data_IF_305186595880
#
_entry.id   IF_305186595880
#
_cell.length_a   1.000
_cell.length_b   1.000
_cell.length_c   1.000
_cell.angle_alpha   90.00
_cell.angle_beta   90.00
_cell.angle_gamma   90.00
#
_symmetry.space_group_name_H-M   'P 1'
#
loop_
_entity.id
_entity.type
_entity.pdbx_description
1 polymer ?
#
# COMPACT_ATOMS: atom_id res chain seq x y z
N UNK A 1 -19.91 -14.06 27.42
CA UNK A 1 -18.64 -14.92 26.73
C UNK A 1 -17.53 -13.69 26.14
N UNK A 2 -16.55 -13.69 27.25
CA UNK A 2 -15.83 -12.68 27.02
C UNK A 2 -14.93 -11.84 25.82
N UNK A 3 -15.31 -11.08 25.90
CA UNK A 3 -14.44 -9.64 25.33
C UNK A 3 -13.01 -9.94 24.87
N UNK A 4 -13.32 -10.50 23.83
CA UNK A 4 -11.79 -10.16 22.88
C UNK A 4 -12.15 -9.58 21.57
N UNK A 5 -12.00 -8.21 21.93
CA UNK A 5 -11.33 -7.35 20.93
C UNK A 5 -11.16 -7.97 20.04
N UNK A 6 -11.46 -7.44 18.51
CA UNK A 6 -11.11 -8.36 17.69
C UNK A 6 -10.54 -7.28 16.53
N UNK A 7 -9.13 -7.31 16.63
CA UNK A 7 -8.91 -6.26 14.96
C UNK A 7 -9.35 -7.12 13.74
N UNK A 8 -10.02 -6.21 12.81
CA UNK A 8 -10.42 -6.67 11.52
C UNK A 8 -9.56 -5.79 10.47
N UNK A 9 -9.32 -5.89 8.83
CA UNK A 9 -9.44 -5.65 8.38
C UNK A 9 -9.60 -5.89 6.73
N UNK A 10 -10.39 -5.37 6.11
CA UNK A 10 -11.38 -5.93 4.75
C UNK A 10 -10.39 -5.56 3.59
N UNK A 11 -10.24 -6.04 2.21
CA UNK A 11 -9.92 -5.68 1.27
C UNK A 11 -11.07 -6.04 0.20
N UNK A 12 -11.45 -5.77 -1.12
CA UNK A 12 -12.34 -5.99 -2.09
C UNK A 12 -12.09 -7.23 -3.18
N UNK A 13 -10.78 -7.58 -3.01
CA UNK A 13 -10.53 -8.29 -3.86
C UNK A 13 -9.77 -9.89 -3.45
N UNK A 14 -9.90 -11.11 -3.84
CA UNK A 14 -10.02 -12.53 -3.22
C UNK A 14 -8.36 -12.51 -3.16
N UNK A 15 -7.80 -13.40 -3.06
CA UNK A 15 -6.50 -13.90 -3.30
C UNK A 15 -6.20 -14.77 -4.22
N UNK A 16 -5.28 -14.55 -5.19
CA UNK A 16 -5.03 -15.74 -5.79
C UNK A 16 -4.11 -17.03 -5.22
N UNK A 17 -4.04 -18.28 -6.45
CA UNK A 17 -3.07 -18.70 -5.79
C UNK A 17 -1.72 -18.65 -5.66
N UNK A 18 -1.18 -17.87 -6.86
CA UNK A 18 -0.18 -17.11 -6.19
C UNK A 18 0.36 -16.28 -5.20
N UNK A 19 -0.59 -15.77 -5.07
CA UNK A 19 -0.60 -14.73 -3.18
C UNK A 19 -0.55 -15.32 -2.57
N UNK A 20 -1.19 -16.84 -2.19
CA UNK A 20 -1.59 -17.43 -1.19
C UNK A 20 -0.10 -18.46 -0.81
N UNK A 21 0.83 -18.54 -1.56
CA UNK A 21 1.86 -19.08 -2.31
C UNK A 21 2.91 -18.05 -1.58
N UNK A 22 2.92 -16.86 -2.00
CA UNK A 22 3.19 -15.39 -1.25
C UNK A 22 3.48 -15.21 -0.25
N UNK A 23 2.18 -15.39 0.59
CA UNK A 23 1.71 -15.05 2.20
C UNK A 23 2.61 -16.04 3.12
N UNK A 24 2.95 -16.72 2.50
CA UNK A 24 2.93 -18.39 3.28
C UNK A 24 4.71 -18.44 3.19
N UNK A 25 5.17 -17.81 2.46
CA UNK A 25 7.00 -17.67 1.91
C UNK A 25 7.30 -16.33 2.80
N UNK A 26 7.69 -16.62 4.21
CA UNK A 26 8.46 -15.45 4.93
C UNK A 26 9.64 -15.10 4.11
N UNK A 27 9.96 -13.94 3.83
CA UNK A 27 10.97 -13.24 2.79
C UNK A 27 11.28 -13.72 1.97
N UNK A 28 10.54 -14.65 0.90
CA UNK A 28 10.90 -15.00 -0.08
C UNK A 28 9.56 -14.61 -0.89
N UNK A 29 8.59 -13.20 -1.10
CA UNK A 29 7.25 -12.72 -1.60
C UNK A 29 7.63 -13.38 -3.41
N UNK A 30 6.69 -14.03 -4.03
CA UNK A 30 6.86 -14.19 -5.43
C UNK A 30 6.33 -13.01 -6.17
N UNK A 31 6.24 -11.93 -5.63
CA UNK A 31 6.14 -10.45 -5.81
C UNK A 31 7.14 -9.63 -6.03
N UNK A 32 8.21 -10.00 -5.67
CA UNK A 32 9.31 -9.87 -6.40
C UNK A 32 9.80 -9.82 -8.07
N UNK A 33 8.85 -10.36 -8.55
CA UNK A 33 8.79 -10.46 -9.82
C UNK A 33 7.86 -9.78 -10.77
N UNK A 34 6.88 -8.70 -9.56
CA UNK A 34 5.61 -8.24 -10.61
C UNK A 34 5.99 -6.58 -9.78
N UNK A 35 7.16 -5.93 -10.87
CA UNK A 35 7.16 -4.27 -10.42
C UNK A 35 5.41 -3.47 -10.23
N UNK A 36 4.66 -4.22 -10.61
CA UNK A 36 3.23 -3.32 -10.33
C UNK A 36 3.03 -4.07 -9.21
N UNK A 37 3.59 -4.78 -7.71
CA UNK A 37 3.26 -4.91 -6.88
C UNK A 37 3.94 -4.30 -5.52
N UNK A 38 3.18 -3.56 -4.78
CA UNK A 38 3.96 -2.77 -3.57
C UNK A 38 4.65 -4.08 -2.98
N UNK A 39 5.87 -3.99 -2.48
CA UNK A 39 6.03 -4.70 -0.96
C UNK A 39 7.18 -6.38 -1.82
N UNK A 40 8.22 -5.86 -1.97
CA UNK A 40 8.81 -6.53 -2.78
C UNK A 40 9.84 -7.63 -2.15
N UNK A 41 10.06 -7.27 -0.71
CA UNK A 41 10.53 -8.02 0.10
C UNK A 41 9.80 -8.74 1.52
N UNK A 42 8.27 -8.72 0.83
CA UNK A 42 7.20 -10.18 1.36
C UNK A 42 7.23 -10.00 3.15
N UNK A 43 8.02 -8.99 3.83
CA UNK A 43 8.37 -8.74 4.98
C UNK A 43 6.77 -8.11 6.07
N UNK A 44 6.52 -7.52 4.95
CA UNK A 44 5.33 -6.07 5.47
C UNK A 44 4.02 -7.14 6.42
N UNK A 45 3.85 -8.17 5.76
CA UNK A 45 2.69 -8.82 6.78
C UNK A 45 3.27 -8.91 7.83
N UNK A 46 4.17 -9.27 8.28
CA UNK A 46 5.03 -9.32 9.77
C UNK A 46 4.57 -8.53 11.00
N UNK A 47 4.15 -7.05 10.25
CA UNK A 47 4.19 -6.05 10.78
C UNK A 47 2.83 -6.78 12.05
N UNK A 48 1.73 -7.40 11.58
CA UNK A 48 0.27 -8.04 12.12
C UNK A 48 0.86 -8.55 13.63
N UNK A 49 2.08 -9.14 13.77
CA UNK A 49 2.71 -9.98 14.89
C UNK A 49 2.74 -8.82 16.22
N UNK A 50 2.89 -7.58 15.83
CA UNK A 50 3.15 -6.50 17.05
C UNK A 50 1.94 -6.16 17.57
N UNK A 51 0.15 -6.78 17.27
CA UNK A 51 -1.08 -7.05 17.41
C UNK A 51 -1.31 -8.95 17.70
N UNK A 52 -0.93 -9.26 17.06
CA UNK A 52 -1.61 -10.83 17.57
C UNK A 52 -0.34 -11.99 17.53
N UNK A 53 -0.74 -13.12 18.06
CA UNK A 53 0.31 -14.30 17.77
C UNK A 53 -0.33 -15.13 16.29
N UNK A 54 -1.85 -14.96 15.83
CA UNK A 54 -2.32 -15.93 15.21
C UNK A 54 -3.41 -14.89 14.34
N UNK A 55 -2.76 -14.24 13.48
CA UNK A 55 -3.41 -14.12 12.64
C UNK A 55 -4.53 -14.88 11.25
N UNK A 56 -5.31 -14.46 11.21
CA UNK A 56 -6.05 -15.46 10.34
C UNK A 56 -6.93 -14.34 8.98
N UNK A 57 -6.80 -15.07 7.89
CA UNK A 57 -7.94 -14.52 6.98
C UNK A 57 -8.48 -15.46 5.90
N UNK A 58 -9.98 -14.68 5.70
CA UNK A 58 -10.90 -15.55 5.02
C UNK A 58 -11.04 -14.99 3.46
N UNK A 59 -10.37 -15.34 2.33
CA UNK A 59 -11.12 -15.02 1.38
C UNK A 59 -11.18 -15.75 0.45
N UNK A 60 -12.43 -14.90 -0.71
CA UNK A 60 -13.50 -15.52 -1.34
C UNK A 60 -13.34 -14.82 -2.75
N UNK A 61 -13.34 -15.71 -3.84
CA UNK A 61 -13.54 -15.17 -5.10
C UNK A 61 -12.96 -15.73 -6.54
N UNK A 62 -13.76 -15.50 -7.86
CA UNK A 62 -13.01 -16.09 -9.10
C UNK A 62 -11.73 -16.99 -9.14
N UNK A 63 -10.55 -16.48 -9.02
CA UNK A 63 -9.33 -16.64 -8.36
C UNK A 63 -8.91 -17.47 -7.41
N UNK A 64 -9.50 -17.40 -6.20
CA UNK A 64 -9.53 -18.10 -5.12
C UNK A 64 -9.49 -19.24 -5.58
N UNK A 65 -8.73 -20.39 -4.80
CA UNK A 65 -8.60 -21.67 -5.17
C UNK A 65 -9.50 -22.53 -4.63
N UNK A 66 -10.50 -23.12 -5.11
CA UNK A 66 -11.70 -23.59 -4.32
C UNK A 66 -13.26 -22.79 -4.07
N UNK A 67 -12.82 -21.41 -4.83
CA UNK A 67 -13.27 -20.17 -4.35
C UNK A 67 -13.95 -19.66 -3.31
N UNK A 68 -13.37 -19.99 -1.98
CA UNK A 68 -13.15 -19.72 -0.28
C UNK A 68 -11.99 -19.93 -0.13
N UNK A 69 -10.91 -19.90 0.79
CA UNK A 69 -10.52 -20.64 1.96
C UNK A 69 -10.37 -19.82 3.06
N UNK A 70 -9.83 -20.50 3.83
CA UNK A 70 -9.09 -19.25 5.61
C UNK A 70 -8.16 -20.41 5.13
N UNK A 71 -7.15 -19.31 5.87
CA UNK A 71 -5.86 -19.39 6.11
C UNK A 71 -5.12 -18.71 7.68
N UNK A 72 -4.91 -19.62 8.09
CA UNK A 72 -4.39 -18.85 9.62
C UNK A 72 -2.83 -19.79 10.51
N UNK A 73 -2.18 -18.62 10.19
CA UNK A 73 -0.57 -18.68 10.85
C UNK A 73 -0.53 -18.84 12.54
N UNK A 74 -0.02 -19.66 12.76
CA UNK A 74 0.45 -20.28 14.07
C UNK A 74 1.77 -20.47 14.88
N UNK A 75 2.59 -19.46 14.61
CA UNK A 75 3.82 -19.82 14.68
C UNK A 75 4.07 -20.83 15.96
N UNK A 76 3.62 -20.63 17.19
CA UNK A 76 3.45 -21.32 18.16
C UNK A 76 2.58 -22.73 18.28
N UNK A 77 2.29 -23.43 17.13
CA UNK A 77 1.20 -24.66 17.16
C UNK A 77 0.25 -24.67 18.24
N UNK A 78 -0.21 -23.67 18.56
CA UNK A 78 -0.83 -23.77 19.79
C UNK A 78 -2.10 -23.55 19.39
N UNK A 79 -2.77 -23.09 18.89
CA UNK A 79 -4.20 -22.96 18.33
C UNK A 79 -4.96 -24.19 17.28
N UNK A 80 -4.01 -24.63 16.13
CA UNK A 80 -4.25 -25.76 15.56
C UNK A 80 -3.34 -26.87 15.88
N UNK A 81 -4.13 -28.47 15.80
CA UNK A 81 -3.92 -29.41 16.19
C UNK A 81 -2.88 -30.05 15.35
N UNK A 82 -2.52 -29.68 13.44
CA UNK A 82 -2.21 -29.74 12.42
C UNK A 82 -1.09 -28.96 12.58
N UNK A 83 -0.83 -28.00 13.05
CA UNK A 83 0.23 -26.72 13.01
C UNK A 83 1.81 -27.90 13.38
N UNK A 84 2.98 -27.30 12.64
CA UNK A 84 3.94 -28.43 13.38
C UNK A 84 5.08 -27.05 13.21
N UNK A 85 6.30 -27.40 13.82
CA UNK A 85 7.43 -25.91 13.72
C UNK A 85 7.71 -25.94 12.34
N UNK A 86 7.91 -27.25 11.48
CA UNK A 86 7.84 -27.18 9.94
C UNK A 86 6.78 -26.27 9.13
N UNK A 87 5.51 -26.68 9.82
CA UNK A 87 4.49 -25.97 8.77
C UNK A 87 3.62 -24.73 9.94
N UNK A 88 4.21 -24.25 10.23
CA UNK A 88 3.35 -23.50 11.74
C UNK A 88 2.14 -22.66 10.73
N UNK A 89 0.91 -23.39 10.89
CA UNK A 89 -0.66 -22.72 10.62
C UNK A 89 -1.20 -23.77 9.81
N UNK A 90 -2.63 -23.28 9.40
CA UNK A 90 -3.67 -24.57 8.21
C UNK A 90 -4.23 -23.91 7.40
N UNK A 91 -4.01 -24.48 6.35
CA UNK A 91 -5.20 -23.91 5.22
C UNK A 91 -6.13 -24.62 4.99
N UNK A 92 -7.33 -24.01 5.02
CA UNK A 92 -9.06 -24.67 5.19
C UNK A 92 -9.81 -24.64 4.05
N UNK A 93 -9.80 -25.90 3.43
CA UNK A 93 -10.23 -25.42 1.92
C UNK A 93 -12.04 -25.95 1.97
N UNK A 94 -11.99 -27.04 2.72
CA UNK A 94 -13.61 -27.22 2.53
C UNK A 94 -13.90 -26.25 4.06
N UNK A 95 -14.77 -25.15 3.29
CA UNK A 95 -15.42 -24.12 4.51
C UNK A 95 -16.26 -24.87 4.61
N UNK A 96 -17.01 -25.60 4.01
CA UNK A 96 -18.48 -25.91 4.67
C UNK A 96 -18.62 -27.06 4.81
N UNK A 97 -17.69 -27.74 5.77
CA UNK A 97 -17.69 -29.05 6.58
C UNK A 97 -17.12 -28.15 7.76
N UNK A 98 -16.32 -27.25 7.42
CA UNK A 98 -15.77 -26.46 8.95
C UNK A 98 -16.76 -25.53 9.38
N UNK A 99 -17.86 -25.15 8.35
CA UNK A 99 -18.82 -24.08 8.74
C UNK A 99 -19.87 -24.95 9.87
N UNK A 100 -19.72 -26.25 9.15
CA UNK A 100 -21.08 -26.75 10.01
C UNK A 100 -20.51 -27.39 11.46
N UNK A 101 -19.00 -27.63 11.64
CA UNK A 101 -18.48 -28.18 12.80
C UNK A 101 -18.24 -27.04 13.74
N UNK A 102 -17.76 -25.82 12.87
CA UNK A 102 -17.25 -24.81 13.90
C UNK A 102 -17.77 -23.21 13.81
N UNK A 103 -18.77 -23.62 13.61
CA UNK A 103 -19.78 -22.15 13.06
C UNK A 103 -19.28 -20.61 13.79
N UNK A 104 -18.91 -20.82 15.28
CA UNK A 104 -18.10 -19.71 16.13
C UNK A 104 -16.77 -19.20 15.59
N UNK A 105 -16.33 -19.88 14.82
CA UNK A 105 -15.42 -19.47 14.27
C UNK A 105 -15.27 -18.58 13.16
N UNK A 106 -16.21 -18.88 12.38
CA UNK A 106 -16.14 -17.50 11.81
C UNK A 106 -17.16 -16.29 11.73
N UNK A 107 -17.72 -16.21 12.65
CA UNK A 107 -18.81 -15.23 13.06
C UNK A 107 -17.39 -13.72 13.03
N UNK A 108 -16.22 -14.12 13.71
CA UNK A 108 -15.44 -12.98 13.55
C UNK A 108 -14.77 -12.79 12.06
N UNK A 109 -14.90 -13.33 10.85
CA UNK A 109 -15.46 -12.40 9.79
C UNK A 109 -16.25 -11.81 8.73
N UNK A 110 -17.21 -11.83 9.62
CA UNK A 110 -18.40 -11.15 8.71
C UNK A 110 -18.13 -11.16 7.58
N UNK A 111 -18.77 -12.33 6.98
CA UNK A 111 -18.83 -12.67 5.72
C UNK A 111 -20.13 -12.31 5.18
N UNK A 112 -21.13 -11.98 5.35
CA UNK A 112 -22.00 -11.39 4.98
C UNK A 112 -22.16 -9.97 4.59
N UNK A 113 -21.44 -8.68 5.25
CA UNK A 113 -20.98 -7.77 5.21
C UNK A 113 -19.36 -7.59 4.24
N UNK A 114 -18.40 -8.21 4.24
CA UNK A 114 -17.58 -7.69 3.21
C UNK A 114 -17.31 -9.14 2.43
N UNK A 115 -17.74 -10.19 2.26
CA UNK A 115 -17.75 -11.15 1.27
C UNK A 115 -18.81 -11.58 0.42
N UNK A 116 -19.75 -10.79 0.14
CA UNK A 116 -20.77 -11.11 -0.65
C UNK A 116 -20.25 -11.55 -1.99
N UNK A 117 -19.33 -10.87 -2.51
CA UNK A 117 -19.30 -11.18 -3.95
C UNK A 117 -17.50 -12.04 -4.04
N UNK A 118 -16.66 -10.89 -3.57
CA UNK A 118 -15.20 -11.25 -3.70
C UNK A 118 -14.75 -10.33 -2.46
N UNK A 119 -13.51 -11.33 -1.87
CA UNK A 119 -12.55 -9.97 -1.10
C UNK A 119 -12.15 -10.96 -0.24
N UNK A 120 -11.03 -10.13 0.70
CA UNK A 120 -10.09 -10.99 1.82
C UNK A 120 -10.66 -10.12 3.18
N UNK A 121 -10.71 -10.52 4.02
CA UNK A 121 -11.28 -10.41 5.37
C UNK A 121 -9.41 -10.80 6.18
N UNK A 122 -9.20 -10.14 7.02
CA UNK A 122 -7.69 -10.13 8.04
C UNK A 122 -8.36 -10.00 9.02
N UNK A 123 -8.22 -11.54 10.25
CA UNK A 123 -8.90 -11.12 11.43
C UNK A 123 -7.39 -11.58 12.41
N UNK A 124 -7.30 -10.42 13.07
CA UNK A 124 -6.37 -10.59 14.07
C UNK A 124 -7.13 -10.51 15.78
N UNK A 125 -6.58 -11.59 15.85
CA UNK A 125 -6.71 -11.57 17.53
C UNK A 125 -6.40 -10.87 18.57
N UNK A 126 -6.34 -9.99 19.08
CA UNK A 126 -5.48 -9.05 20.04
C UNK A 126 -5.01 -9.95 21.25
N UNK A 127 -3.49 -9.77 21.06
CA UNK A 127 -2.75 -10.45 21.83
C UNK A 127 -3.27 -9.91 23.81
N UNK A 128 -4.06 -11.18 24.36
CA UNK A 128 -4.23 -10.78 26.01
C UNK A 128 -3.62 -11.29 26.60
N UNK A 129 -2.13 -11.79 26.47
CA UNK A 129 -1.22 -12.44 27.21
C UNK A 129 0.36 -12.17 27.11
N UNK A 130 1.09 -11.80 27.99
CA UNK A 130 2.86 -11.90 28.09
C UNK A 130 2.79 -13.17 27.43
N UNK A 131 2.45 -14.34 27.24
CA UNK A 131 3.40 -15.33 27.27
C UNK A 131 3.42 -15.77 25.65
N UNK A 132 3.90 -15.10 24.51
CA UNK A 132 4.90 -15.11 23.10
C UNK A 132 5.62 -14.81 23.12
N UNK A 133 6.45 -15.52 22.46
CA UNK A 133 7.61 -15.91 22.28
C UNK A 133 8.18 -14.96 20.97
N UNK A 134 7.11 -14.23 20.43
CA UNK A 134 7.17 -13.25 18.96
C UNK A 134 7.20 -12.04 19.98
N UNK A 135 6.32 -11.52 21.10
CA UNK A 135 6.28 -10.38 21.80
C UNK A 135 5.56 -10.59 23.39
N UNK A 136 5.89 -9.87 23.93
CA UNK A 136 5.95 -9.68 25.50
C UNK A 136 4.68 -8.62 25.76
N UNK A 137 4.35 -7.52 24.55
CA UNK A 137 3.70 -6.41 24.79
C UNK A 137 2.26 -7.41 24.15
N UNK A 138 1.31 -7.36 25.97
CA UNK A 138 -0.12 -7.30 25.77
C UNK A 138 -0.94 -6.35 24.92
N UNK A 139 -2.03 -6.44 24.32
CA UNK A 139 -2.11 -5.21 23.56
C UNK A 139 -3.96 -4.91 23.75
N UNK A 140 -4.01 -3.57 24.89
CA UNK A 140 -5.28 -3.16 25.21
C UNK A 140 -5.88 -2.38 24.09
N UNK A 141 -7.13 -1.86 24.47
CA UNK A 141 -7.90 -1.51 23.42
C UNK A 141 -7.56 -0.09 23.01
N UNK A 142 -7.02 0.72 24.49
CA UNK A 142 -6.43 1.69 24.47
C UNK A 142 -5.07 2.25 23.30
N UNK A 143 -4.57 1.01 22.59
CA UNK A 143 -3.21 0.93 22.32
C UNK A 143 -3.80 0.75 20.73
N UNK A 144 -5.21 0.46 20.90
CA UNK A 144 -5.87 0.22 19.31
C UNK A 144 -6.22 1.62 18.50
N UNK A 145 -7.25 2.07 19.80
CA UNK A 145 -7.75 3.50 19.45
C UNK A 145 -6.57 4.62 19.42
N UNK A 146 -5.59 4.37 19.82
CA UNK A 146 -4.27 5.21 19.50
C UNK A 146 -3.80 5.22 18.16
N UNK A 147 -3.66 3.58 17.85
CA UNK A 147 -2.97 3.19 16.54
C UNK A 147 -4.27 4.21 15.60
N UNK A 148 -5.35 3.33 15.46
CA UNK A 148 -6.25 4.35 14.66
C UNK A 148 -6.52 5.39 14.47
N UNK A 149 -6.59 6.40 15.61
CA UNK A 149 -6.68 7.63 15.49
C UNK A 149 -5.26 8.23 14.76
N UNK A 150 -4.15 7.81 14.93
CA UNK A 150 -3.29 7.93 14.36
C UNK A 150 -3.86 7.91 12.43
N UNK A 151 -3.81 6.43 12.19
CA UNK A 151 -4.34 5.92 10.92
C UNK A 151 -5.39 7.09 10.44
N UNK A 152 -6.40 7.60 11.30
CA UNK A 152 -7.55 8.53 10.59
C UNK A 152 -6.59 9.62 10.09
N UNK A 153 -5.65 10.22 10.92
CA UNK A 153 -5.07 11.70 10.79
C UNK A 153 -4.42 11.44 9.59
N UNK A 154 -3.51 10.35 9.23
CA UNK A 154 -2.56 10.37 7.86
C UNK A 154 -3.88 9.72 6.72
N UNK A 155 -4.70 9.71 7.09
CA UNK A 155 -5.48 8.52 5.70
C UNK A 155 -5.56 9.35 4.35
N UNK A 156 -6.09 10.46 4.76
CA UNK A 156 -5.80 11.27 3.79
C UNK A 156 -4.76 11.26 2.43
N UNK A 157 -3.13 11.40 3.57
CA UNK A 157 -2.14 11.26 2.79
C UNK A 157 -1.77 9.98 2.15
N UNK A 158 -2.45 8.68 2.93
CA UNK A 158 -2.19 7.83 2.41
C UNK A 158 -2.85 7.28 0.81
N UNK A 159 -4.13 8.04 1.01
CA UNK A 159 -4.71 7.22 -0.64
C UNK A 159 -4.23 8.62 -1.30
N UNK A 160 -3.80 9.64 -1.29
CA UNK A 160 -2.82 10.72 -2.32
C UNK A 160 -2.02 9.50 -3.86
N UNK A 161 -1.43 8.47 -2.83
CA UNK A 161 -0.52 8.26 -4.27
C UNK A 161 -1.08 6.98 -4.59
N UNK A 162 -2.25 6.12 -4.00
CA UNK A 162 -3.05 5.13 -4.40
C UNK A 162 -3.67 5.03 -5.49
N UNK A 163 -3.41 4.03 -6.37
CA UNK A 163 -3.61 3.73 -7.58
C UNK A 163 -5.05 2.60 -7.58
N UNK A 164 -5.41 1.79 -7.35
CA UNK A 164 -6.30 0.87 -7.30
C UNK A 164 -7.67 1.24 -5.64
N UNK A 165 -6.63 1.39 -4.73
CA UNK A 165 -7.65 2.15 -3.20
C UNK A 165 -7.99 3.79 -3.54
N UNK A 166 -9.18 3.20 -3.79
CA UNK A 166 -10.16 4.71 -4.26
C UNK A 166 -11.16 4.86 -2.88
N UNK A 167 -10.73 3.94 -1.51
CA UNK A 167 -11.91 4.25 -0.54
C UNK A 167 -11.29 3.56 0.83
N UNK A 168 -10.86 4.55 1.85
CA UNK A 168 -10.54 3.54 2.77
C UNK A 168 -11.23 3.74 3.91
N UNK A 169 -11.72 3.25 4.90
CA UNK A 169 -12.70 3.64 6.06
C UNK A 169 -12.17 2.77 7.49
N UNK A 170 -12.67 3.72 8.63
CA UNK A 170 -12.60 2.92 9.92
C UNK A 170 -13.91 2.70 10.49
N UNK A 171 -14.25 1.69 10.70
CA UNK A 171 -15.71 1.32 11.82
C UNK A 171 -15.47 0.66 13.08
N UNK A 172 -16.32 0.80 13.79
CA UNK A 172 -16.00 0.27 15.29
C UNK A 172 -17.43 -0.58 15.09
N UNK A 173 -17.62 -1.77 15.79
CA UNK A 173 -18.57 -2.66 16.57
C UNK A 173 -18.45 -2.78 17.59
N UNK A 174 -19.60 -2.28 18.51
CA UNK A 174 -19.53 -2.14 19.91
C UNK A 174 -20.23 -3.40 20.75
N UNK A 175 -19.69 -3.69 21.69
CA UNK A 175 -20.19 -4.93 22.57
C UNK A 175 -21.78 -5.09 22.46
N UNK A 176 -22.64 -3.99 21.84
CA UNK A 176 -24.40 -4.50 21.74
C UNK A 176 -24.60 -4.98 19.85
N UNK A 177 -23.17 -5.15 19.58
CA UNK A 177 -23.32 -5.69 18.14
C UNK A 177 -23.30 -4.41 17.02
N UNK A 178 -23.84 -3.00 17.26
CA UNK A 178 -23.97 -2.03 16.85
C UNK A 178 -22.76 -1.37 15.82
N UNK A 179 -22.90 -1.06 14.63
CA UNK A 179 -21.90 -0.23 14.26
C UNK A 179 -22.06 1.21 13.97
N UNK A 180 -20.44 1.64 14.02
CA UNK A 180 -20.10 3.18 14.04
C UNK A 180 -19.16 3.52 13.12
N UNK A 181 -19.31 4.30 12.03
CA UNK A 181 -18.95 4.30 10.93
C UNK A 181 -18.07 5.99 11.68
N UNK A 182 -16.67 5.53 12.01
CA UNK A 182 -15.60 6.41 12.88
C UNK A 182 -15.55 7.45 11.78
N UNK A 183 -14.87 7.01 10.87
CA UNK A 183 -14.02 8.26 9.63
C UNK A 183 -14.20 7.10 8.30
N UNK A 184 -14.00 8.06 7.18
CA UNK A 184 -13.62 7.31 5.69
C UNK A 184 -13.08 8.44 5.08
N UNK A 185 -11.78 8.46 4.35
CA UNK A 185 -11.83 9.00 3.13
C UNK A 185 -12.08 8.20 1.59
N UNK A 186 -12.51 9.09 0.61
CA UNK A 186 -12.85 8.83 -0.84
C UNK A 186 -11.88 9.65 -1.80
N UNK A 187 -11.12 8.79 -2.78
CA UNK A 187 -10.79 9.71 -3.51
C UNK A 187 -11.45 9.09 -5.30
N UNK A 188 -10.82 10.61 -5.87
CA UNK A 188 -11.67 10.66 -7.05
C UNK A 188 -10.87 10.97 -8.24
N UNK A 189 -10.52 10.80 -9.11
CA UNK A 189 -9.67 11.02 -9.94
C UNK A 189 -10.72 11.65 -11.12
N UNK A 190 -9.86 12.99 -11.92
CA UNK A 190 -10.31 13.34 -12.97
C UNK A 190 -10.39 12.91 -14.21
N UNK A 191 -9.76 12.10 -14.23
CA UNK A 191 -8.97 11.34 -15.76
C UNK A 191 -8.87 10.17 -15.59
N UNK A 192 -8.59 8.87 -16.39
CA UNK A 192 -8.16 7.84 -16.25
C UNK A 192 -6.71 7.89 -16.61
N UNK A 193 -5.98 7.38 -15.62
CA UNK A 193 -4.51 7.64 -15.54
C UNK A 193 -4.04 6.21 -16.22
N UNK A 194 -2.92 6.57 -17.28
CA UNK A 194 -2.57 5.37 -18.49
C UNK A 194 -1.06 5.09 -18.77
N UNK A 195 -0.14 6.34 -17.57
CA UNK A 195 1.14 6.40 -17.91
C UNK A 195 1.85 5.12 -17.53
N UNK A 196 1.52 4.22 -16.57
CA UNK A 196 2.39 3.10 -16.23
C UNK A 196 1.63 1.93 -17.05
N UNK A 197 0.17 1.73 -17.61
CA UNK A 197 -0.32 0.70 -18.23
C UNK A 197 0.65 1.24 -19.86
N UNK A 198 1.36 2.02 -19.96
CA UNK A 198 2.16 2.08 -21.68
C UNK A 198 3.01 1.18 -20.92
N UNK A 199 3.67 1.61 -20.16
CA UNK A 199 5.04 0.42 -19.93
C UNK A 199 4.58 -0.99 -19.76
N UNK A 200 3.46 -1.03 -19.22
CA UNK A 200 3.39 -2.65 -18.65
C UNK A 200 2.74 -3.34 -19.94
N UNK A 201 1.96 -2.49 -21.11
CA UNK A 201 1.42 -3.09 -22.16
C UNK A 201 2.78 -3.88 -23.33
N UNK A 202 3.78 -2.87 -22.98
CA UNK A 202 4.94 -3.68 -23.55
C UNK A 202 5.37 -4.70 -22.98
N UNK A 203 5.08 -4.69 -21.58
CA UNK A 203 5.44 -6.21 -21.03
C UNK A 203 4.37 -7.17 -21.73
N UNK A 204 3.40 -7.38 -21.65
CA UNK A 204 2.41 -8.22 -21.59
C UNK A 204 2.26 -8.49 -23.65
N UNK A 205 2.83 -8.23 -24.43
CA UNK A 205 3.05 -8.16 -25.49
C UNK A 205 4.68 -9.33 -26.39
N UNK A 206 5.31 -8.61 -25.62
CA UNK A 206 6.53 -9.34 -26.01
C UNK A 206 6.97 -10.26 -24.51
N UNK A 207 6.53 -11.62 -24.60
CA UNK A 207 7.15 -12.55 -23.64
C UNK A 207 8.65 -13.11 -24.03
N UNK A 208 9.13 -12.48 -24.40
CA UNK A 208 10.92 -12.75 -24.99
C UNK A 208 11.93 -11.63 -24.83
N UNK A 209 11.87 -10.55 -24.18
CA UNK A 209 13.36 -9.90 -23.99
C UNK A 209 13.04 -9.22 -22.53
N UNK A 210 14.25 -9.17 -21.95
CA UNK A 210 14.24 -8.01 -20.67
C UNK A 210 14.76 -6.62 -21.07
N UNK A 211 13.83 -6.64 -21.75
CA UNK A 211 13.68 -4.83 -22.51
C UNK A 211 14.07 -3.39 -21.07
N UNK A 212 15.04 -2.89 -21.67
CA UNK A 212 15.59 -2.26 -20.76
C UNK A 212 14.66 -1.47 -19.52
N UNK A 213 14.28 -1.96 -18.47
CA UNK A 213 13.42 -1.86 -17.33
C UNK A 213 13.96 -0.41 -16.55
N UNK A 214 14.97 -0.17 -16.47
CA UNK A 214 16.10 0.73 -16.05
C UNK A 214 16.26 2.00 -16.98
N UNK A 215 15.79 1.47 -18.45
CA UNK A 215 15.79 2.92 -19.29
C UNK A 215 14.29 3.01 -20.28
N UNK A 216 12.90 2.89 -19.87
CA UNK A 216 11.83 2.86 -20.35
C UNK A 216 11.64 4.16 -21.66
N UNK A 217 10.81 4.29 -22.25
CA UNK A 217 10.29 5.72 -22.80
C UNK A 217 9.95 6.32 -21.77
N UNK A 218 10.28 7.66 -21.83
CA UNK A 218 9.68 8.99 -21.26
C UNK A 218 8.67 9.21 -21.43
N UNK A 219 7.67 8.97 -20.56
CA UNK A 219 5.86 9.08 -20.45
C UNK A 219 6.22 10.09 -19.26
N UNK A 220 5.07 10.75 -19.21
CA UNK A 220 4.62 11.82 -18.27
C UNK A 220 3.56 12.13 -18.82
N UNK A 221 2.56 12.34 -17.30
CA UNK A 221 1.44 13.07 -17.22
C UNK A 221 0.96 13.45 -16.00
N UNK A 222 -0.50 14.02 -16.17
CA UNK A 222 -0.88 15.10 -14.82
C UNK A 222 -2.14 14.77 -14.81
N UNK A 223 -2.52 14.58 -13.75
CA UNK A 223 -4.16 14.57 -13.59
C UNK A 223 -4.55 15.27 -11.99
N UNK A 224 -5.78 15.96 -11.88
CA UNK A 224 -6.64 16.17 -10.49
C UNK A 224 -7.06 14.74 -9.69
N UNK A 225 -6.55 15.24 -8.57
CA UNK A 225 -7.04 14.19 -7.05
C UNK A 225 -7.65 14.78 -6.42
N UNK A 226 -9.36 14.78 -6.41
CA UNK A 226 -9.92 15.15 -5.04
C UNK A 226 -10.11 14.09 -3.87
N UNK A 227 -9.80 14.51 -2.90
CA UNK A 227 -9.95 13.73 -1.61
C UNK A 227 -11.00 14.00 -0.43
N UNK A 228 -12.06 13.67 -0.33
CA UNK A 228 -13.32 13.82 0.35
C UNK A 228 -13.21 13.14 1.49
N UNK A 229 -13.12 13.49 3.04
CA UNK A 229 -13.17 12.99 4.03
C UNK A 229 -14.97 12.91 4.71
N UNK A 230 -14.98 11.93 5.54
CA UNK A 230 -16.72 12.31 5.80
C UNK A 230 -17.11 13.24 6.44
N UNK A 231 -16.19 14.44 6.49
CA UNK A 231 -16.65 15.50 7.43
C UNK A 231 -17.20 16.32 6.15
N UNK A 232 -17.09 15.99 4.98
CA UNK A 232 -17.51 16.41 3.79
C UNK A 232 -16.08 17.61 3.84
N UNK A 233 -14.94 17.68 4.44
CA UNK A 233 -13.73 18.55 4.10
C UNK A 233 -13.10 17.80 3.19
N UNK A 234 -12.94 18.63 1.49
CA UNK A 234 -12.34 18.03 0.27
C UNK A 234 -11.16 19.05 -0.12
N UNK A 235 -10.24 18.30 -0.09
CA UNK A 235 -8.86 18.73 -0.91
C UNK A 235 -8.29 18.35 -2.18
N UNK A 236 -8.20 19.09 -3.18
CA UNK A 236 -8.00 19.13 -4.59
C UNK A 236 -6.45 19.47 -4.57
N UNK A 237 -5.61 18.21 -5.34
CA UNK A 237 -4.33 17.62 -5.51
C UNK A 237 -4.31 17.78 -7.37
N UNK A 238 -3.19 17.93 -7.20
CA UNK A 238 -2.60 18.01 -9.38
C UNK A 238 -1.80 16.52 -9.34
N UNK A 239 -1.57 16.02 -9.61
CA UNK A 239 -0.75 14.81 -9.52
C UNK A 239 0.46 15.19 -10.80
N UNK A 240 1.46 15.47 -10.87
CA UNK A 240 2.57 14.66 -11.94
C UNK A 240 3.48 13.74 -11.62
N UNK A 241 3.41 12.89 -12.60
CA UNK A 241 3.88 11.72 -12.79
C UNK A 241 4.78 11.64 -14.12
N UNK A 242 6.54 11.33 -13.90
CA UNK A 242 6.84 10.51 -14.94
C UNK A 242 7.54 9.23 -14.58
N UNK A 243 7.65 8.67 -15.94
CA UNK A 243 8.48 7.37 -15.56
C UNK A 243 9.33 7.83 -17.21
N UNK A 244 10.69 6.45 -16.70
CA UNK A 244 11.83 7.31 -17.73
C UNK A 244 12.36 8.15 -17.72
N UNK A 245 13.49 8.41 -18.31
CA UNK A 245 14.73 9.86 -18.25
C UNK A 245 14.52 10.24 -19.61
N UNK A 246 14.65 11.64 -19.64
CA UNK A 246 14.51 12.17 -20.87
C UNK A 246 16.26 11.42 -21.97
N UNK A 247 17.36 11.17 -21.09
CA UNK A 247 18.51 10.94 -21.55
C UNK A 247 18.50 9.25 -20.62
N UNK A 248 18.02 7.91 -21.92
CA UNK A 248 18.10 6.86 -21.30
C UNK A 248 19.66 6.52 -21.26
N UNK A 249 20.81 6.88 -21.54
CA UNK A 249 22.52 6.90 -21.28
C UNK A 249 22.68 7.37 -20.00
N UNK A 250 21.90 8.45 -18.84
CA UNK A 250 22.80 9.01 -18.22
C UNK A 250 22.10 8.23 -16.66
N UNK A 251 21.66 6.62 -17.02
CA UNK A 251 21.65 6.06 -15.90
C UNK A 251 22.78 5.05 -15.09
N UNK A 252 23.47 4.85 -14.31
CA UNK A 252 24.74 4.73 -13.93
C UNK A 252 24.93 3.21 -14.38
N UNK A 253 26.43 3.07 -14.63
CA UNK A 253 26.31 1.82 -15.37
C UNK A 253 26.37 0.45 -14.40
N UNK A 254 26.86 0.74 -12.82
CA UNK A 254 26.41 -0.19 -11.82
C UNK A 254 24.60 -0.20 -11.69
N UNK A 255 23.89 0.52 -11.52
CA UNK A 255 22.58 0.65 -11.56
C UNK A 255 22.01 -0.48 -13.09
N UNK A 256 22.28 -0.28 -14.09
CA UNK A 256 22.74 -0.70 -15.20
C UNK A 256 22.37 -2.35 -14.95
N UNK A 257 23.95 -2.74 -14.40
CA UNK A 257 24.16 -3.70 -14.04
C UNK A 257 23.47 -4.71 -12.93
N UNK A 258 23.04 -3.72 -11.96
CA UNK A 258 22.08 -4.18 -11.22
C UNK A 258 20.82 -4.78 -11.80
N UNK A 259 20.09 -3.88 -12.26
CA UNK A 259 19.01 -4.62 -13.24
C UNK A 259 19.26 -5.41 -13.76
N UNK A 260 20.53 -5.94 -14.62
CA UNK A 260 20.94 -7.20 -15.43
C UNK A 260 20.76 -8.52 -14.68
N UNK A 261 21.40 -8.28 -13.60
CA UNK A 261 21.84 -9.20 -12.43
C UNK A 261 20.68 -9.33 -11.68
N UNK A 262 19.07 -8.62 -11.95
CA UNK A 262 17.95 -8.92 -11.10
C UNK A 262 18.02 -8.10 -9.61
N UNK A 263 19.19 -7.85 -9.17
CA UNK A 263 19.34 -7.11 -8.03
C UNK A 263 18.93 -5.79 -7.34
N UNK A 264 18.35 -5.49 -8.53
CA UNK A 264 17.43 -3.88 -8.63
C UNK A 264 16.22 -4.21 -9.14
N UNK A 265 15.21 -4.37 -9.24
CA UNK A 265 13.64 -4.23 -9.21
C UNK A 265 12.70 -3.03 -9.72
N UNK A 266 13.20 -1.64 -9.29
CA UNK A 266 12.68 -0.35 -9.26
C UNK A 266 12.35 -0.02 -10.69
N UNK A 267 11.26 1.04 -10.89
CA UNK A 267 10.68 1.22 -11.81
C UNK A 267 11.57 2.42 -11.97
N UNK A 268 11.85 3.51 -12.86
CA UNK A 268 12.45 4.55 -13.09
C UNK A 268 10.70 5.80 -13.08
N UNK A 269 10.09 5.68 -11.97
CA UNK A 269 9.09 6.45 -11.78
C UNK A 269 8.92 7.06 -11.12
N UNK A 270 9.09 8.46 -10.65
CA UNK A 270 8.36 9.51 -9.43
C UNK A 270 7.40 10.53 -9.89
N UNK A 271 6.68 10.45 -8.86
CA UNK A 271 5.82 11.78 -8.87
C UNK A 271 5.26 12.81 -7.50
N UNK A 272 5.15 13.89 -8.25
CA UNK A 272 4.60 15.05 -7.23
C UNK A 272 3.04 15.58 -7.22
N UNK A 273 2.73 15.79 -5.98
CA UNK A 273 1.48 16.36 -5.67
C UNK A 273 1.42 17.82 -5.02
N UNK A 274 0.87 18.39 -5.63
CA UNK A 274 0.44 20.18 -5.20
C UNK A 274 -0.85 20.48 -5.08
N UNK A 275 -1.17 20.93 -4.06
CA UNK A 275 -2.57 21.23 -2.99
C UNK A 275 -3.39 22.28 -3.89
N UNK A 276 -3.99 22.23 -4.52
CA UNK A 276 -4.53 23.42 -5.87
C UNK A 276 -5.65 24.06 -4.84
N UNK A 277 -6.55 23.81 -3.52
CA UNK A 277 -7.39 24.48 -2.65
C UNK A 277 -7.12 24.48 -1.32
N UNK A 278 -6.67 25.28 -0.70
CA UNK A 278 -7.36 25.88 0.76
C UNK A 278 -6.79 27.18 0.88
N UNK A 279 -7.71 27.76 1.42
CA UNK A 279 -7.58 28.68 2.16
C UNK A 279 -6.33 28.71 3.16
N UNK A 280 -5.16 29.66 2.21
CA UNK A 280 -3.84 29.67 2.68
C UNK A 280 -3.35 29.42 4.33
N UNK A 281 -4.35 30.23 5.03
CA UNK A 281 -3.87 29.69 6.27
C UNK A 281 -4.34 28.89 6.98
N UNK A 282 -4.18 27.51 6.27
CA UNK A 282 -4.49 26.25 7.25
C UNK A 282 -3.23 25.40 6.76
N UNK A 283 -2.18 25.87 6.02
CA UNK A 283 -0.88 24.56 5.17
C UNK A 283 -0.56 24.39 6.59
N UNK A 284 -0.76 23.07 7.18
CA UNK A 284 -0.09 22.50 8.12
C UNK A 284 0.41 21.19 7.70
N UNK A 285 1.68 21.35 7.58
CA UNK A 285 2.41 20.10 7.06
C UNK A 285 2.42 19.65 5.73
N UNK A 286 3.20 20.02 4.58
CA UNK A 286 3.93 19.21 3.53
C UNK A 286 4.59 17.75 3.74
N UNK A 287 4.56 16.73 2.94
CA UNK A 287 5.00 15.71 3.31
C UNK A 287 5.60 15.04 2.13
N UNK A 288 6.60 14.13 2.75
CA UNK A 288 7.02 12.58 1.33
C UNK A 288 6.36 11.55 1.49
N UNK A 289 6.31 11.19 0.44
CA UNK A 289 6.05 9.53 0.85
C UNK A 289 6.78 8.67 -0.17
N UNK A 290 6.50 7.33 -0.26
CA UNK A 290 7.28 6.50 -1.34
C UNK A 290 6.12 4.95 -0.90
N UNK A 291 4.45 5.81 -2.05
CA UNK A 291 3.55 4.47 -2.34
C UNK A 291 2.93 4.69 -0.74
N UNK A 292 3.70 5.06 0.73
CA UNK A 292 2.92 5.18 1.67
C UNK A 292 3.96 6.27 2.29
N UNK A 293 3.63 7.14 3.03
CA UNK A 293 4.10 7.92 4.13
C UNK A 293 5.08 7.47 4.54
N UNK A 294 6.23 7.87 4.22
CA UNK A 294 7.80 7.97 5.36
C UNK A 294 7.62 8.65 6.19
N UNK A 295 8.34 8.13 7.31
CA UNK A 295 8.09 9.08 8.72
C UNK A 295 8.66 10.72 8.50
N UNK A 296 9.86 10.31 7.68
CA UNK A 296 10.82 11.97 7.41
C UNK A 296 9.78 12.91 6.43
N UNK A 297 10.01 14.11 7.21
CA UNK A 297 9.49 15.51 6.37
C UNK A 297 10.69 15.62 5.12
N UNK A 298 10.37 15.62 3.82
CA UNK A 298 11.14 16.32 3.13
C UNK A 298 11.72 17.58 3.21
N UNK A 299 10.95 18.53 3.74
CA UNK A 299 11.30 20.12 3.56
C UNK A 299 10.98 21.05 2.36
N UNK A 300 10.13 20.16 1.09
CA UNK A 300 9.93 20.52 -0.21
C UNK A 300 8.36 21.26 0.19
N UNK A 301 8.31 21.89 -0.79
CA UNK A 301 6.60 22.45 -0.98
C UNK A 301 5.37 21.66 -1.53
N UNK A 302 5.79 20.36 -1.77
CA UNK A 302 5.14 19.64 -2.42
C UNK A 302 5.25 17.94 -1.92
N UNK A 303 4.25 17.42 -1.90
CA UNK A 303 4.28 15.84 -1.53
C UNK A 303 5.01 15.27 -3.26
N UNK A 304 6.02 14.47 -2.43
CA UNK A 304 6.71 13.30 -3.76
C UNK A 304 6.49 11.61 -3.15
N UNK A 305 6.42 11.24 -4.10
CA UNK A 305 6.44 9.60 -4.18
C UNK A 305 7.00 9.44 -5.50
N UNK A 306 7.73 8.06 -5.05
CA UNK A 306 8.54 7.39 -6.39
C UNK A 306 9.07 6.07 -5.87
N UNK A 307 9.39 5.20 -7.00
CA UNK A 307 10.45 3.44 -6.54
C UNK A 307 11.72 4.46 -5.68
N UNK A 308 11.90 5.31 -4.74
CA UNK A 308 13.24 4.90 -4.30
C UNK A 308 13.25 3.43 -3.54
N UNK A 309 14.94 3.42 -3.58
CA UNK A 309 15.38 2.04 -2.62
C UNK A 309 15.37 2.78 -1.01
N UNK A 310 14.75 1.96 -0.46
CA UNK A 310 14.45 2.38 1.03
C UNK A 310 15.50 1.37 2.08
N UNK A 311 16.18 1.84 2.97
CA UNK A 311 16.74 1.69 4.00
C UNK A 311 15.55 0.09 4.66
N UNK A 312 16.23 -0.98 5.27
CA UNK A 312 15.95 -2.32 6.12
C UNK A 312 14.73 -1.72 6.62
N UNK A 313 14.74 -0.97 7.38
CA UNK A 313 13.89 -0.61 8.81
C UNK A 313 12.50 -0.15 7.70
N UNK A 314 12.71 0.58 6.05
CA UNK A 314 11.69 1.17 5.41
C UNK A 314 11.26 2.71 5.88
N UNK A 315 11.82 2.91 7.08
CA UNK A 315 11.51 4.58 7.37
C UNK A 315 12.15 5.86 6.99
N UNK A 316 13.46 5.24 6.12
CA UNK A 316 13.85 6.30 5.06
C UNK A 316 14.69 5.96 3.77
N UNK A 317 15.03 7.07 3.33
CA UNK A 317 15.41 6.23 2.15
C UNK A 317 16.85 5.98 2.41
N UNK A 318 17.16 4.87 1.30
CA UNK A 318 18.30 4.35 1.61
C UNK A 318 19.55 5.75 1.27
N UNK A 319 21.01 6.10 2.43
CA UNK A 319 21.50 6.98 2.27
C UNK A 319 23.36 6.42 2.24
N UNK A 320 23.46 5.07 1.83
CA UNK A 320 24.50 4.78 1.02
C UNK A 320 25.56 5.20 0.36
N UNK A 321 26.49 5.31 0.48
CA UNK A 321 27.38 6.09 -0.75
C UNK A 321 27.66 5.46 -2.08
N UNK A 322 27.84 5.67 -2.51
CA UNK A 322 28.88 5.49 -4.21
C UNK A 322 27.77 3.15 -4.57
N UNK A 323 26.99 3.17 -3.70
CA UNK A 323 26.15 1.74 -4.52
C UNK A 323 25.34 1.86 -5.66
N UNK A 324 25.07 0.71 -5.76
CA UNK A 324 23.42 0.88 -7.11
C UNK A 324 22.24 1.75 -6.45
N UNK A 325 21.87 1.58 -5.01
CA UNK A 325 20.65 1.58 -4.65
C UNK A 325 20.66 3.19 -3.75
N UNK A 326 21.89 4.35 -3.96
CA UNK A 326 22.84 5.33 -3.15
C UNK A 326 22.83 6.12 -5.16
N UNK A 327 23.14 5.39 -6.11
CA UNK A 327 22.93 5.94 -7.20
C UNK A 327 21.84 5.87 -8.35
N UNK A 328 20.73 4.72 -7.51
CA UNK A 328 19.63 4.80 -8.13
C UNK A 328 19.04 5.95 -7.86
N UNK A 329 18.50 6.56 -6.45
CA UNK A 329 18.01 7.52 -5.55
C UNK A 329 18.55 8.94 -6.18
N UNK A 330 19.83 8.78 -6.55
CA UNK A 330 20.08 10.10 -7.12
C UNK A 330 19.71 10.44 -7.97
N UNK A 331 20.24 9.48 -9.26
CA UNK A 331 19.51 9.12 -10.48
C UNK A 331 17.53 9.44 -10.44
N UNK A 332 16.89 8.89 -9.89
CA UNK A 332 16.07 9.60 -10.27
C UNK A 332 15.00 10.19 -9.83
N UNK A 333 15.77 10.98 -8.67
CA UNK A 333 15.76 12.64 -8.38
C UNK A 333 15.85 13.35 -9.24
N UNK A 334 17.19 13.54 -9.68
CA UNK A 334 17.47 14.41 -10.74
C UNK A 334 17.24 14.15 -12.11
N UNK A 335 16.70 13.08 -12.62
CA UNK A 335 16.02 12.69 -13.69
C UNK A 335 14.96 12.57 -13.89
N UNK A 336 13.84 12.53 -13.23
CA UNK A 336 12.74 12.10 -13.04
C UNK A 336 11.87 12.95 -12.29
N UNK A 337 12.05 12.98 -10.78
CA UNK A 337 11.57 13.83 -10.14
C UNK A 337 11.42 15.49 -10.08
N UNK A 338 12.74 15.90 -10.36
CA UNK A 338 12.58 17.10 -10.83
C UNK A 338 12.28 17.58 -12.12
N UNK A 339 12.10 16.67 -13.08
CA UNK A 339 11.19 17.48 -14.33
C UNK A 339 9.76 17.19 -13.95
N UNK A 340 9.41 15.92 -13.06
CA UNK A 340 8.27 16.06 -12.99
C UNK A 340 7.69 17.17 -11.69
N UNK A 341 8.61 17.77 -10.75
CA UNK A 341 8.57 18.88 -9.94
C UNK A 341 8.33 20.21 -11.14
N UNK A 342 8.98 20.38 -12.15
CA UNK A 342 9.02 21.41 -12.87
C UNK A 342 7.66 22.01 -13.29
N UNK A 343 7.22 20.84 -13.99
CA UNK A 343 6.21 20.68 -14.82
C UNK A 343 5.04 20.71 -13.92
N UNK A 344 4.67 20.44 -12.59
CA UNK A 344 3.39 20.42 -11.37
C UNK A 344 3.60 22.28 -11.08
N UNK A 345 4.84 22.29 -11.09
CA UNK A 345 5.15 24.19 -10.80
C UNK A 345 4.48 24.98 -11.99
N UNK A 346 4.70 24.73 -12.89
CA UNK A 346 3.87 25.49 -14.27
C UNK A 346 2.76 25.34 -14.18
N UNK A 347 1.98 23.98 -13.73
CA UNK A 347 0.65 23.75 -14.11
C UNK A 347 -0.09 24.62 -12.76
N UNK A 348 0.50 24.79 -11.98
CA UNK A 348 0.16 25.86 -10.75
C UNK A 348 0.43 27.35 -11.17
N UNK A 349 1.43 27.51 -11.64
CA UNK A 349 1.47 28.71 -12.45
C UNK A 349 0.33 29.40 -13.22
N UNK A 350 -0.12 28.45 -14.16
CA UNK A 350 -1.08 28.53 -15.27
C UNK A 350 -2.20 28.85 -14.47
N UNK A 351 -2.50 27.82 -13.36
CA UNK A 351 -3.90 27.70 -12.71
C UNK A 351 -4.24 29.04 -11.83
N UNK A 352 -2.88 29.17 -11.36
CA UNK A 352 -3.07 30.82 -10.35
C UNK A 352 -3.19 31.90 -11.46
N UNK A 353 -2.10 32.06 -12.06
CA UNK A 353 -2.28 33.47 -13.02
C UNK A 353 -3.42 33.56 -14.27
N UNK A 354 -3.79 32.67 -15.13
CA UNK A 354 -4.52 32.68 -15.56
C UNK A 354 -6.11 32.99 -15.35
N UNK A 355 -6.80 32.52 -14.42
CA UNK A 355 -7.78 32.38 -14.02
C UNK A 355 -7.87 34.51 -13.26
N UNK A 356 -7.06 34.93 -13.41
CA UNK A 356 -6.80 36.58 -12.76
C UNK A 356 -6.83 37.60 -14.55
N UNK A 357 -6.66 36.72 -15.64
CA UNK A 357 -6.66 37.49 -16.78
C UNK A 357 -8.37 37.56 -16.93
N UNK A 358 -9.07 36.94 -16.74
CA UNK A 358 -10.77 37.34 -17.19
C UNK A 358 -11.56 38.16 -16.39
N UNK A 359 -10.87 38.90 -15.26
CA UNK A 359 -11.36 40.03 -14.76
C UNK A 359 -10.35 41.70 -15.15
N UNK A 360 -9.90 41.62 -16.07
CA UNK A 360 -9.33 42.73 -16.58
C UNK A 360 -9.52 43.06 -18.11
N UNK A 361 -10.77 43.33 -19.03
CA UNK A 361 -11.38 43.35 -20.01
C UNK A 361 -12.86 44.39 -19.55
#
# INVERSE_FOLDING_TARGET
>A
MSDIERGMSSIDTGFTANDLKSIQDLGNSTKKEDPNSTGQYGIGFNAVYHLTDAPSFLTKGPDVPQGSTICMFDPHCRYDPSATVEAPGVRFTNLDELRKDHPDSFIGYLENEFLQTEGTVFRLPLRSSADSDISKNVVAESDIRKLVQEFQSEMSKCILFLRSVRKASVVRIDETGEWHDDYSVKSKVSKQVNVLSSIFCSKKQNNNTNENLYAPEMVRDSYTLEITDSTEETSTWIIVQQVGAHNKESVPDIVKEAFHSGSLRLLPHASVALLLNTNIQNIKSLFTTCYLPLPSASGLPFSVNGHFALSSSRRDLWSGTGDCKALWNQWLMKEVLVPAAVLALDYCRLSIFHKTSNYLN
#
